data_IF_214807987581
#
_entry.id   IF_214807987581
#
_cell.length_a   1.000
_cell.length_b   1.000
_cell.length_c   1.000
_cell.angle_alpha   90.00
_cell.angle_beta   90.00
_cell.angle_gamma   90.00
#
_symmetry.space_group_name_H-M   'P 1'
#
loop_
_entity.id
_entity.type
_entity.pdbx_description
1 polymer ?
#
# COMPACT_ATOMS: atom_id res chain seq x y z
N UNK A 1 20.21 51.40 -1.73
CA UNK A 1 20.65 49.67 -1.93
C UNK A 1 20.22 49.52 -0.35
N UNK A 2 19.59 48.69 -0.11
CA UNK A 2 19.18 47.79 1.00
C UNK A 2 19.78 47.17 1.30
N UNK A 3 20.33 47.11 2.35
CA UNK A 3 21.57 45.61 2.86
C UNK A 3 20.39 44.63 3.00
N UNK A 4 20.28 43.88 2.05
CA UNK A 4 19.70 42.52 2.14
C UNK A 4 20.73 41.70 3.42
N UNK A 5 19.60 41.59 4.34
CA UNK A 5 19.92 40.57 5.64
C UNK A 5 20.73 39.53 5.13
N UNK A 6 21.49 38.57 5.36
CA UNK A 6 22.39 37.50 5.42
C UNK A 6 21.23 36.24 5.35
N UNK A 7 20.63 36.18 6.26
CA UNK A 7 19.44 35.27 6.31
C UNK A 7 18.71 35.29 5.10
N UNK A 8 18.26 36.25 4.38
CA UNK A 8 17.34 36.33 3.36
C UNK A 8 18.09 35.79 2.30
N UNK A 9 19.79 35.99 1.64
CA UNK A 9 20.16 35.26 1.06
C UNK A 9 20.47 33.50 1.21
N UNK A 10 20.40 33.15 2.15
CA UNK A 10 20.74 31.58 2.20
C UNK A 10 19.22 31.27 2.20
N UNK A 11 17.65 31.48 2.61
CA UNK A 11 16.91 31.55 2.61
C UNK A 11 16.83 31.35 1.20
N UNK A 12 16.80 32.07 0.25
CA UNK A 12 16.68 31.75 -1.60
C UNK A 12 17.38 31.27 -2.20
N UNK A 13 18.39 30.81 -1.99
CA UNK A 13 19.94 29.91 -2.48
C UNK A 13 18.87 28.58 -2.36
N UNK A 14 18.91 27.99 -1.06
CA UNK A 14 17.71 26.83 -0.43
C UNK A 14 16.25 26.61 -1.59
N UNK A 15 15.67 27.81 -1.80
CA UNK A 15 14.22 27.60 -2.15
C UNK A 15 14.39 26.78 -3.40
N UNK A 16 15.76 27.89 -3.87
CA UNK A 16 16.43 27.89 -5.57
C UNK A 16 16.33 26.37 -5.99
N UNK A 17 17.12 25.95 -5.33
CA UNK A 17 17.43 24.50 -4.90
C UNK A 17 16.50 23.19 -4.99
N UNK A 18 15.37 23.47 -4.24
CA UNK A 18 14.56 22.82 -3.99
C UNK A 18 13.27 23.13 -5.19
N UNK A 19 13.51 24.11 -5.33
CA UNK A 19 12.40 24.47 -6.75
C UNK A 19 13.35 24.12 -8.21
N UNK A 20 14.40 23.07 -8.52
CA UNK A 20 15.09 22.89 -9.24
C UNK A 20 14.99 21.11 -9.46
N UNK A 21 15.37 20.73 -7.78
CA UNK A 21 14.95 19.19 -7.67
C UNK A 21 13.20 19.01 -7.46
N UNK A 22 12.28 19.79 -7.61
CA UNK A 22 11.41 19.55 -7.94
C UNK A 22 10.65 19.61 -9.24
N UNK A 23 11.47 20.30 -10.34
CA UNK A 23 11.54 20.22 -11.70
C UNK A 23 12.18 18.65 -12.63
N UNK A 24 12.79 18.18 -11.96
CA UNK A 24 13.67 17.14 -12.36
C UNK A 24 12.46 16.06 -11.72
N UNK A 25 11.83 16.20 -10.62
CA UNK A 25 10.81 14.89 -10.50
C UNK A 25 9.58 14.82 -10.89
N UNK A 26 9.38 16.26 -11.37
CA UNK A 26 8.18 16.22 -12.26
C UNK A 26 8.17 15.75 -13.41
N UNK A 27 9.29 15.71 -13.82
CA UNK A 27 9.75 15.08 -15.41
C UNK A 27 9.85 13.56 -15.10
N UNK A 28 10.36 12.81 -13.93
CA UNK A 28 10.11 11.45 -13.96
C UNK A 28 8.81 11.28 -13.64
N UNK A 29 7.93 11.80 -13.16
CA UNK A 29 7.00 11.50 -12.55
C UNK A 29 5.81 11.67 -14.15
N UNK A 30 5.69 12.12 -14.65
CA UNK A 30 4.93 12.28 -15.91
C UNK A 30 5.55 10.99 -17.34
N UNK A 31 6.79 10.53 -16.78
CA UNK A 31 6.86 8.99 -17.64
C UNK A 31 6.21 8.30 -16.80
N UNK A 32 6.62 7.66 -15.41
CA UNK A 32 6.05 7.31 -14.66
C UNK A 32 4.18 6.96 -14.85
N UNK A 33 3.88 8.43 -15.20
CA UNK A 33 2.29 8.11 -15.08
C UNK A 33 1.48 7.89 -16.19
N UNK A 34 2.24 8.25 -17.50
CA UNK A 34 2.50 7.97 -18.84
C UNK A 34 2.51 6.12 -18.96
N UNK A 35 3.14 5.46 -18.25
CA UNK A 35 3.45 4.01 -18.39
C UNK A 35 2.34 3.43 -17.13
N UNK A 36 1.80 4.34 -16.40
CA UNK A 36 0.64 3.30 -15.76
C UNK A 36 -0.89 3.47 -16.00
N UNK A 37 -0.56 4.76 -16.82
CA UNK A 37 -1.70 5.06 -17.73
C UNK A 37 -1.85 3.99 -18.75
N UNK A 38 -0.78 3.37 -18.95
CA UNK A 38 -0.43 1.90 -20.38
C UNK A 38 -1.17 0.67 -19.95
N UNK A 39 -0.41 0.62 -18.49
CA UNK A 39 -0.97 -0.71 -17.66
C UNK A 39 -2.76 -0.53 -17.30
N UNK A 40 -2.76 0.42 -16.65
CA UNK A 40 -4.51 1.12 -16.40
C UNK A 40 -5.86 0.16 -17.28
N UNK A 41 -4.84 0.84 -19.00
CA UNK A 41 -5.40 0.56 -20.11
C UNK A 41 -5.47 -1.09 -20.36
N UNK A 42 -4.32 -1.62 -20.32
CA UNK A 42 -4.15 -2.74 -20.19
C UNK A 42 -4.79 -4.08 -18.91
N UNK A 43 -5.48 -3.44 -17.66
CA UNK A 43 -5.99 -3.83 -16.68
C UNK A 43 -7.57 -3.59 -17.41
N UNK A 44 -7.60 -2.68 -17.68
CA UNK A 44 -9.40 -2.64 -18.37
C UNK A 44 -9.66 -4.08 -19.45
N UNK A 45 -8.67 -4.08 -19.79
CA UNK A 45 -8.66 -4.46 -21.31
C UNK A 45 -8.96 -6.05 -20.97
N UNK A 46 -8.22 -6.63 -19.81
CA UNK A 46 -8.97 -8.31 -18.96
C UNK A 46 -9.95 -7.68 -18.35
N UNK A 47 -10.17 -6.96 -17.55
CA UNK A 47 -11.82 -6.70 -16.84
C UNK A 47 -12.60 -6.17 -17.94
N UNK A 48 -12.19 -5.79 -19.10
CA UNK A 48 -13.47 -6.19 -20.50
C UNK A 48 -13.73 -7.14 -20.67
N UNK A 49 -12.85 -7.96 -20.99
CA UNK A 49 -12.95 -9.54 -21.59
C UNK A 49 -12.50 -10.96 -20.30
N UNK A 50 -12.40 -10.51 -18.84
CA UNK A 50 -12.91 -10.84 -17.68
C UNK A 50 -13.20 -10.26 -16.56
N UNK A 51 -14.40 -9.98 -16.97
CA UNK A 51 -15.06 -9.32 -15.76
C UNK A 51 -15.21 -9.68 -14.20
N UNK A 52 -15.06 -11.64 -14.33
CA UNK A 52 -15.21 -11.87 -13.05
C UNK A 52 -13.48 -12.16 -12.45
N UNK A 53 -12.08 -11.80 -13.23
CA UNK A 53 -11.22 -11.76 -12.86
C UNK A 53 -10.87 -10.95 -11.46
N UNK A 54 -11.16 -9.40 -11.95
CA UNK A 54 -10.69 -9.09 -10.48
C UNK A 54 -12.05 -8.72 -9.81
N UNK A 55 -13.46 -9.11 -9.99
CA UNK A 55 -14.65 -9.14 -9.31
C UNK A 55 -14.99 -7.34 -8.54
N UNK A 56 -14.04 -6.33 -9.45
CA UNK A 56 -14.44 -5.19 -9.10
C UNK A 56 -14.59 -4.11 -9.95
N UNK A 57 -15.09 -3.20 -10.35
CA UNK A 57 -15.32 -2.17 -10.50
C UNK A 57 -14.26 -1.05 -10.90
N UNK A 58 -13.37 -1.00 -11.30
CA UNK A 58 -12.21 -0.06 -11.30
C UNK A 58 -12.43 0.92 -11.39
N UNK A 59 -13.16 0.95 -12.55
CA UNK A 59 -13.04 1.94 -13.66
C UNK A 59 -14.45 2.46 -13.80
N UNK A 60 -15.12 2.70 -12.44
CA UNK A 60 -16.69 3.21 -12.75
C UNK A 60 -16.49 4.55 -12.82
N UNK A 61 -17.14 5.26 -13.59
CA UNK A 61 -17.28 6.66 -13.67
C UNK A 61 -18.55 7.46 -12.93
N UNK A 62 -18.23 7.30 -11.68
CA UNK A 62 -18.90 8.07 -10.46
C UNK A 62 -18.35 9.07 -9.99
N UNK A 63 -18.00 10.13 -10.28
CA UNK A 63 -17.48 10.97 -8.86
C UNK A 63 -18.55 11.80 -8.45
N UNK A 64 -18.95 12.35 -7.63
CA UNK A 64 -20.09 13.06 -7.21
C UNK A 64 -19.23 13.99 -6.35
N UNK A 65 -19.49 15.40 -6.16
CA UNK A 65 -19.23 16.49 -5.34
C UNK A 65 -19.16 15.68 -3.73
N UNK A 66 -20.79 15.68 -3.23
CA UNK A 66 -20.77 14.96 -2.19
C UNK A 66 -19.90 13.93 -1.79
N UNK A 67 -19.91 13.45 -2.59
CA UNK A 67 -18.82 11.71 -2.08
C UNK A 67 -17.53 11.98 -1.93
N UNK A 68 -16.80 12.94 -2.80
CA UNK A 68 -15.44 13.79 -2.28
C UNK A 68 -15.34 14.62 -0.90
N UNK A 69 -16.73 15.02 -0.83
CA UNK A 69 -16.50 15.98 0.41
C UNK A 69 -16.64 14.77 1.68
N UNK A 70 -17.45 13.87 1.47
CA UNK A 70 -17.62 12.94 2.62
C UNK A 70 -16.48 13.00 3.39
N UNK A 71 -15.16 13.00 2.23
CA UNK A 71 -13.72 12.58 3.19
C UNK A 71 -13.06 13.93 3.74
N UNK A 72 -14.10 14.83 4.54
CA UNK A 72 -13.59 16.22 5.37
C UNK A 72 -12.31 15.85 6.04
N UNK A 73 -13.17 14.89 7.20
CA UNK A 73 -12.24 14.75 8.12
C UNK A 73 -11.17 14.84 7.91
N UNK A 74 -10.53 14.13 6.45
CA UNK A 74 -9.14 13.52 6.29
C UNK A 74 -7.82 15.22 6.11
N UNK A 75 -8.91 15.90 5.22
CA UNK A 75 -9.22 17.11 5.15
C UNK A 75 -8.50 17.87 5.99
N UNK A 76 -9.33 18.08 6.89
CA UNK A 76 -9.21 19.32 8.50
C UNK A 76 -7.44 18.01 8.84
N UNK A 77 -7.81 16.95 8.80
CA UNK A 77 -6.77 16.16 9.71
C UNK A 77 -5.25 16.88 8.82
N UNK A 78 -5.12 16.64 7.46
CA UNK A 78 -4.38 17.10 6.58
C UNK A 78 -3.40 18.47 7.57
N UNK A 79 -4.64 19.75 7.03
CA UNK A 79 -4.30 20.85 7.10
C UNK A 79 -3.67 20.83 9.19
N UNK A 80 -4.02 20.37 9.84
CA UNK A 80 -3.62 20.43 10.80
C UNK A 80 -1.98 19.56 11.48
N UNK A 81 -2.11 18.78 10.79
CA UNK A 81 -1.02 18.01 10.59
C UNK A 81 0.50 19.05 10.26
N UNK A 82 0.24 19.41 8.88
CA UNK A 82 0.91 20.30 8.33
C UNK A 82 1.01 22.07 8.61
N UNK A 83 0.52 22.33 9.26
CA UNK A 83 0.24 23.33 10.35
C UNK A 83 0.87 23.33 11.87
N UNK A 84 1.32 21.90 12.48
CA UNK A 84 1.88 21.80 13.11
C UNK A 84 3.51 21.42 12.48
N UNK A 85 3.59 20.60 11.73
CA UNK A 85 4.87 20.14 11.10
C UNK A 85 6.32 21.35 10.43
N UNK A 86 5.42 22.00 9.71
CA UNK A 86 5.98 22.43 8.83
C UNK A 86 6.63 23.89 9.13
N UNK A 87 7.63 24.36 8.47
CA UNK A 87 8.71 25.25 9.16
C UNK A 87 8.05 26.84 8.72
N UNK A 88 8.57 27.58 9.33
CA UNK A 88 8.23 29.27 8.89
C UNK A 88 9.17 30.20 8.24
N UNK A 89 10.02 29.26 7.23
CA UNK A 89 11.01 30.16 6.65
C UNK A 89 9.91 30.58 5.42
N UNK A 90 9.99 31.82 5.33
CA UNK A 90 9.84 32.06 4.03
C UNK A 90 10.85 33.12 2.65
N UNK A 91 10.31 32.55 1.54
CA UNK A 91 11.35 33.04 0.38
C UNK A 91 10.53 34.06 -0.63
N UNK A 92 11.11 34.40 -1.56
CA UNK A 92 10.90 34.98 -2.64
C UNK A 92 10.21 34.41 -3.78
N UNK A 93 10.60 32.65 -3.68
CA UNK A 93 9.97 31.63 -4.10
C UNK A 93 9.20 30.75 -3.72
N UNK A 94 8.48 31.52 -2.72
CA UNK A 94 7.15 30.43 -2.27
C UNK A 94 6.02 30.27 -3.27
N UNK A 95 5.58 31.01 -4.02
CA UNK A 95 4.10 31.04 -5.11
C UNK A 95 5.10 30.14 -6.19
N UNK A 96 6.38 29.93 -6.37
CA UNK A 96 6.24 29.09 -7.81
C UNK A 96 6.64 27.67 -6.46
N UNK A 97 7.05 27.25 -5.36
CA UNK A 97 6.69 26.07 -5.04
C UNK A 97 5.90 25.73 -4.53
N UNK A 98 4.70 26.62 -4.16
CA UNK A 98 3.13 25.88 -4.43
C UNK A 98 2.67 25.68 -5.21
N UNK A 99 3.26 26.38 -6.83
CA UNK A 99 2.84 25.72 -8.00
C UNK A 99 3.78 24.56 -8.52
N UNK A 100 4.61 24.23 -8.34
CA UNK A 100 5.06 23.27 -8.66
C UNK A 100 5.12 22.21 -7.57
N UNK A 101 5.00 22.38 -6.67
CA UNK A 101 4.78 21.50 -5.40
C UNK A 101 3.37 20.55 -5.69
N UNK A 102 2.53 21.46 -5.43
CA UNK A 102 0.96 21.03 -5.79
C UNK A 102 1.60 20.29 -7.12
N UNK A 103 1.47 20.55 -8.08
CA UNK A 103 1.31 19.78 -9.34
C UNK A 103 2.24 18.62 -9.29
N UNK A 104 3.51 18.23 -8.60
CA UNK A 104 4.20 17.54 -8.32
C UNK A 104 3.32 16.24 -7.94
N UNK A 105 3.10 17.23 -5.87
CA UNK A 105 2.14 16.13 -5.64
C UNK A 105 0.75 15.80 -5.93
N UNK A 106 0.48 16.30 -6.67
CA UNK A 106 -1.35 15.44 -7.26
C UNK A 106 -0.87 14.82 -8.44
N UNK A 107 0.16 15.13 -9.22
CA UNK A 107 0.81 13.81 -10.06
C UNK A 107 1.13 12.76 -9.14
N UNK A 108 2.12 13.07 -8.50
CA UNK A 108 2.32 11.58 -7.44
C UNK A 108 1.02 10.88 -7.15
N UNK A 109 0.22 11.73 -6.23
CA UNK A 109 -0.98 11.30 -5.69
C UNK A 109 -1.91 10.19 -6.84
N UNK A 110 -1.81 10.97 -8.50
CA UNK A 110 -2.90 10.27 -9.42
C UNK A 110 -1.63 8.77 -9.39
N UNK A 111 -0.21 8.92 -9.11
CA UNK A 111 0.02 7.68 -9.71
C UNK A 111 0.63 6.55 -8.41
N UNK A 112 0.08 7.50 -7.11
CA UNK A 112 -0.13 6.13 -5.48
C UNK A 112 -1.51 5.91 -5.99
N UNK A 113 -2.41 6.35 -6.43
CA UNK A 113 -3.74 5.57 -6.56
C UNK A 113 -3.56 4.75 -7.79
N UNK A 114 -3.20 5.00 -8.94
CA UNK A 114 -3.57 3.82 -9.71
C UNK A 114 -2.27 2.87 -9.75
N UNK A 115 -1.35 2.64 -9.29
CA UNK A 115 0.11 2.09 -8.57
C UNK A 115 -0.72 0.72 -7.51
N UNK A 116 -1.12 1.69 -6.00
CA UNK A 116 -1.09 1.19 -4.86
C UNK A 116 -3.14 0.50 -5.28
N UNK A 117 -3.92 1.76 -5.59
CA UNK A 117 -5.30 1.13 -5.44
C UNK A 117 -5.51 0.26 -6.87
N UNK A 118 -4.98 0.10 -7.80
CA UNK A 118 -5.34 -0.97 -9.25
C UNK A 118 -4.15 -2.24 -8.93
N UNK A 119 -3.16 -1.61 -9.47
CA UNK A 119 -2.15 -2.61 -10.17
C UNK A 119 -1.33 -3.73 -8.99
N UNK A 120 -0.97 -2.77 -7.99
CA UNK A 120 -0.36 -3.72 -7.04
C UNK A 120 -1.14 -4.27 -5.92
N UNK A 121 -2.48 -4.10 -5.81
CA UNK A 121 -3.82 -5.05 -5.38
C UNK A 121 -3.67 -6.05 -6.12
N UNK A 122 -3.96 -5.96 -7.54
CA UNK A 122 -3.57 -7.50 -8.43
C UNK A 122 -2.51 -8.64 -8.20
N UNK A 123 -1.40 -7.49 -8.45
CA UNK A 123 -0.02 -8.11 -7.75
C UNK A 123 0.34 -8.84 -6.64
N UNK A 124 -0.63 -8.06 -5.20
CA UNK A 124 -0.71 -8.69 -4.22
C UNK A 124 -1.48 -10.30 -4.07
N UNK A 125 -2.57 -9.73 -4.73
CA UNK A 125 -3.02 -10.99 -5.25
C UNK A 125 -2.41 -12.57 -5.22
N UNK A 126 -1.81 -12.13 -6.63
CA UNK A 126 -0.54 -12.90 -7.09
C UNK A 126 0.69 -13.64 -6.05
N UNK A 127 0.91 -12.63 -5.09
CA UNK A 127 1.60 -13.07 -4.24
C UNK A 127 1.12 -13.13 -3.20
N UNK A 128 0.14 -13.48 -2.27
CA UNK A 128 -1.12 -13.96 -1.42
C UNK A 128 -1.07 -15.42 -1.83
N UNK A 129 -1.95 -15.34 -2.56
CA UNK A 129 -1.81 -17.04 -3.43
C UNK A 129 -0.52 -17.70 -3.95
N UNK A 130 0.21 -17.25 -4.56
CA UNK A 130 1.35 -17.74 -4.70
C UNK A 130 2.48 -18.72 -3.10
N UNK A 131 2.61 -17.39 -1.99
CA UNK A 131 2.98 -17.69 -0.78
C UNK A 131 1.77 -18.46 0.07
N UNK A 132 0.43 -18.13 0.06
CA UNK A 132 -0.30 -19.21 0.78
C UNK A 132 -0.04 -21.07 -0.16
N UNK A 133 0.06 -21.10 -1.34
CA UNK A 133 0.26 -22.24 -1.80
C UNK A 133 1.63 -22.40 -1.47
N UNK A 134 2.47 -21.72 -1.50
CA UNK A 134 4.03 -22.45 -1.21
C UNK A 134 3.80 -22.70 0.33
N UNK A 135 3.34 -21.89 1.11
CA UNK A 135 3.67 -22.45 2.59
C UNK A 135 2.37 -23.80 2.97
N UNK A 136 1.24 -23.77 2.09
CA UNK A 136 0.26 -24.84 2.61
C UNK A 136 0.59 -26.25 1.89
N UNK A 137 0.22 -26.71 0.35
CA UNK A 137 1.01 -27.98 -0.43
C UNK A 137 1.99 -27.97 -0.55
N UNK A 138 2.55 -26.86 -0.98
CA UNK A 138 4.41 -26.68 -1.32
C UNK A 138 5.22 -27.23 -0.46
N UNK A 139 4.71 -26.68 0.52
CA UNK A 139 5.81 -27.24 1.86
C UNK A 139 5.21 -28.83 2.63
N UNK A 140 4.10 -28.92 2.31
CA UNK A 140 3.52 -30.14 2.91
C UNK A 140 3.74 -31.18 1.95
N UNK A 141 3.84 -31.13 0.30
CA UNK A 141 5.12 -31.93 -0.13
C UNK A 141 5.91 -32.51 -0.27
N UNK A 142 6.72 -31.25 0.26
CA UNK A 142 8.32 -30.94 0.83
C UNK A 142 8.75 -32.03 1.70
N UNK A 143 7.80 -31.94 2.77
CA UNK A 143 8.05 -32.21 4.18
C UNK A 143 8.16 -33.58 4.33
N UNK A 144 6.52 -34.10 3.39
CA UNK A 144 5.96 -35.30 3.48
C UNK A 144 7.06 -36.06 3.09
N UNK A 145 7.59 -35.23 1.80
CA UNK A 145 8.93 -36.67 0.65
C UNK A 145 9.90 -36.90 1.57
N UNK A 146 10.31 -35.73 2.28
CA UNK A 146 11.66 -35.68 3.17
C UNK A 146 11.57 -36.56 4.17
N UNK A 147 10.26 -36.67 4.89
CA UNK A 147 10.41 -37.53 6.23
C UNK A 147 9.49 -38.81 5.88
N UNK A 148 9.04 -39.09 4.86
CA UNK A 148 8.73 -40.42 4.25
C UNK A 148 10.29 -41.12 3.80
N UNK A 149 11.18 -40.51 3.02
CA UNK A 149 12.22 -40.79 2.46
C UNK A 149 13.27 -41.04 3.47
N UNK A 150 13.22 -40.22 5.07
CA UNK A 150 14.00 -40.59 6.25
C UNK A 150 13.38 -41.82 6.78
N UNK A 151 12.31 -42.02 7.29
CA UNK A 151 11.45 -43.30 7.44
C UNK A 151 12.01 -44.53 6.62
N UNK A 152 12.29 -44.82 5.32
CA UNK A 152 12.70 -45.80 4.12
C UNK A 152 14.16 -45.72 4.47
N UNK A 153 14.87 -44.59 4.76
CA UNK A 153 16.73 -44.59 5.12
C UNK A 153 17.20 -45.37 6.25
N UNK A 154 16.02 -44.66 7.56
CA UNK A 154 16.57 -45.77 8.52
C UNK A 154 16.06 -47.26 8.57
N UNK A 155 14.86 -47.56 7.74
CA UNK A 155 14.56 -49.13 7.40
C UNK A 155 16.06 -50.03 6.94
N UNK A 156 16.30 -49.05 6.32
CA UNK A 156 17.35 -49.47 5.34
C UNK A 156 18.97 -49.68 6.09
N UNK A 157 18.75 -48.48 6.73
CA UNK A 157 20.48 -47.94 7.32
C UNK A 157 20.83 -48.69 8.32
N UNK A 158 19.87 -48.42 9.73
CA UNK A 158 19.85 -48.91 11.17
C UNK A 158 20.23 -49.44 11.46
N UNK A 159 21.44 -49.95 12.38
CA UNK A 159 21.55 -51.27 12.84
C UNK A 159 20.87 -52.40 13.85
N UNK A 160 20.09 -51.78 14.31
CA UNK A 160 19.14 -52.12 15.13
C UNK A 160 18.27 -51.92 14.99
N UNK A 161 17.27 -53.43 15.37
CA UNK A 161 15.71 -53.14 14.97
C UNK A 161 14.97 -52.70 15.20
N UNK A 162 15.23 -52.63 16.79
CA UNK A 162 14.45 -51.29 17.13
C UNK A 162 14.37 -49.67 16.79
N UNK A 163 15.85 -49.16 16.90
CA UNK A 163 16.03 -48.11 16.17
C UNK A 163 15.25 -47.87 14.23
N UNK A 164 15.21 -49.00 13.66
CA UNK A 164 14.31 -49.21 12.64
C UNK A 164 13.09 -49.06 12.79
N UNK A 165 12.28 -49.14 13.97
CA UNK A 165 11.54 -49.71 14.11
C UNK A 165 10.52 -48.56 14.57
N UNK A 166 11.07 -47.49 15.74
CA UNK A 166 11.01 -46.53 16.17
C UNK A 166 11.25 -45.35 15.12
N UNK A 167 12.35 -44.91 14.63
CA UNK A 167 13.21 -44.01 13.76
C UNK A 167 11.73 -44.05 12.84
N UNK A 168 11.72 -45.29 11.96
CA UNK A 168 10.52 -45.16 10.55
C UNK A 168 9.13 -44.76 11.06
N UNK A 169 9.00 -45.11 12.11
CA UNK A 169 7.70 -45.01 12.85
C UNK A 169 7.46 -43.32 13.14
N UNK A 170 8.31 -42.72 13.67
CA UNK A 170 8.85 -41.56 14.44
C UNK A 170 7.77 -40.84 12.58
N UNK A 171 9.19 -40.92 11.92
CA UNK A 171 9.45 -40.09 10.79
C UNK A 171 8.25 -40.34 9.75
N UNK A 172 7.62 -41.60 9.99
CA UNK A 172 6.23 -41.86 9.07
C UNK A 172 4.98 -41.47 9.43
N UNK A 173 5.19 -41.07 11.19
CA UNK A 173 3.98 -40.07 11.40
C UNK A 173 4.32 -38.76 11.37
N UNK A 174 5.20 -37.97 11.33
CA UNK A 174 5.66 -37.03 10.74
C UNK A 174 5.53 -36.24 9.46
N UNK A 175 5.60 -37.31 8.28
CA UNK A 175 5.33 -37.28 6.91
C UNK A 175 3.94 -37.22 6.70
N UNK A 176 2.89 -38.17 7.57
CA UNK A 176 1.31 -38.13 7.36
C UNK A 176 0.68 -36.85 8.24
N UNK A 177 1.77 -35.72 9.42
CA UNK A 177 1.38 -34.80 10.03
C UNK A 177 1.73 -33.63 8.44
N UNK A 178 2.13 -34.10 8.00
CA UNK A 178 3.06 -33.03 7.02
C UNK A 178 1.79 -33.19 5.81
N UNK A 179 1.54 -34.15 5.28
CA UNK A 179 0.69 -34.45 4.39
C UNK A 179 -0.80 -33.98 4.65
N UNK A 180 -0.93 -33.92 5.82
CA UNK A 180 -1.99 -33.24 6.37
C UNK A 180 -1.87 -31.56 6.17
N UNK A 181 -0.86 -30.82 6.15
CA UNK A 181 -0.59 -29.64 5.75
C UNK A 181 -1.11 -29.39 4.43
N UNK A 182 -1.06 -30.50 2.97
CA UNK A 182 -1.34 -30.48 1.74
C UNK A 182 -3.19 -30.59 2.01
N UNK A 183 -3.62 -30.98 2.80
CA UNK A 183 -5.22 -31.38 2.60
C UNK A 183 -5.76 -30.14 3.68
N UNK A 184 -6.16 -28.95 2.79
CA UNK A 184 -6.79 -27.71 2.79
C UNK A 184 -6.93 -26.83 3.82
N UNK A 185 -5.05 -26.83 4.22
CA UNK A 185 -5.20 -25.61 5.25
C UNK A 185 -4.35 -24.71 3.93
N UNK A 186 -4.90 -23.14 4.55
CA UNK A 186 -4.18 -22.02 4.10
C UNK A 186 -4.05 -20.76 5.14
N UNK A 187 -2.58 -21.14 5.40
CA UNK A 187 -1.76 -20.55 6.53
C UNK A 187 -1.90 -19.47 6.44
N UNK A 188 -1.94 -19.01 5.15
CA UNK A 188 -1.66 -17.34 5.04
C UNK A 188 -2.86 -16.43 5.10
N UNK A 189 -4.33 -17.22 4.30
CA UNK A 189 -5.50 -17.10 4.66
C UNK A 189 -5.97 -17.25 6.00
N UNK A 190 -5.53 -17.86 7.15
CA UNK A 190 -5.63 -17.96 8.70
C UNK A 190 -5.01 -17.26 9.12
N UNK A 191 -3.86 -16.29 8.88
CA UNK A 191 -3.08 -15.34 9.10
C UNK A 191 -3.60 -13.97 8.85
N UNK A 192 -4.22 -13.84 7.74
CA UNK A 192 -5.06 -12.49 7.69
C UNK A 192 -6.19 -12.40 8.44
N UNK A 193 -7.04 -13.27 8.07
CA UNK A 193 -8.63 -13.63 9.03
C UNK A 193 -8.51 -13.21 10.77
N UNK A 194 -7.06 -13.82 11.08
CA UNK A 194 -6.94 -13.92 12.15
C UNK A 194 -6.51 -13.15 13.04
N UNK A 195 -5.65 -12.60 12.45
CA UNK A 195 -4.45 -11.68 12.90
C UNK A 195 -4.41 -10.51 12.22
N UNK A 196 -4.38 -10.34 11.14
CA UNK A 196 -3.54 -9.02 10.34
C UNK A 196 -5.50 -8.13 10.35
N UNK A 197 -6.12 -8.54 9.29
CA UNK A 197 -7.78 -8.35 9.72
C UNK A 197 -8.39 -7.59 11.07
N UNK A 198 -8.29 -8.42 11.91
CA UNK A 198 -8.80 -7.72 13.19
C UNK A 198 -8.00 -6.49 13.87
N UNK A 199 -6.65 -7.15 13.58
CA UNK A 199 -5.50 -5.54 13.94
C UNK A 199 -6.07 -4.82 13.24
N UNK A 200 -6.08 -4.51 11.82
CA UNK A 200 -6.41 -3.08 11.26
C UNK A 200 -7.75 -2.93 11.44
N UNK A 201 -8.94 -3.99 11.58
CA UNK A 201 -10.15 -3.25 11.93
C UNK A 201 -9.96 -2.05 13.78
N UNK A 202 -9.41 -2.69 14.32
CA UNK A 202 -9.28 -2.15 15.65
C UNK A 202 -8.02 -0.98 15.15
N UNK A 203 -7.33 -0.75 14.77
CA UNK A 203 -6.26 0.20 14.20
C UNK A 203 -7.08 1.24 13.72
N UNK A 204 -7.69 0.90 12.91
CA UNK A 204 -8.66 2.12 12.20
C UNK A 204 -10.04 2.29 13.10
N UNK A 205 -10.05 2.28 14.27
CA UNK A 205 -11.32 2.30 15.18
C UNK A 205 -12.63 2.35 14.20
N UNK A 206 -12.56 0.87 13.82
CA UNK A 206 -13.78 0.03 13.10
C UNK A 206 -14.46 0.85 11.82
N UNK A 207 -13.86 1.68 11.40
CA UNK A 207 -14.14 3.09 10.25
C UNK A 207 -13.53 2.20 9.06
N UNK A 208 -12.83 0.88 8.87
CA UNK A 208 -12.77 0.35 7.87
C UNK A 208 -13.30 -0.87 7.69
N UNK A 209 -14.08 -0.97 8.46
CA UNK A 209 -15.38 -2.24 8.56
C UNK A 209 -15.66 -2.48 7.00
N UNK A 210 -16.43 -1.99 6.29
CA UNK A 210 -16.78 -1.45 5.22
C UNK A 210 -15.77 -2.34 3.80
N UNK A 211 -14.22 -1.76 4.48
CA UNK A 211 -13.35 -2.53 3.08
C UNK A 211 -12.90 -3.80 3.50
N UNK A 212 -12.83 -4.21 5.03
CA UNK A 212 -12.57 -5.68 5.74
C UNK A 212 -13.53 -6.45 5.68
N UNK A 213 -14.77 -6.38 5.63
CA UNK A 213 -15.77 -7.25 5.82
C UNK A 213 -17.32 -6.95 5.08
N UNK A 214 -16.84 -6.07 3.72
CA UNK A 214 -17.91 -5.62 3.22
C UNK A 214 -18.51 -6.64 1.61
N UNK A 215 -18.27 -7.89 1.99
CA UNK A 215 -18.06 -8.65 1.17
C UNK A 215 -17.50 -9.24 0.26
N UNK A 216 -16.10 -8.35 -0.11
CA UNK A 216 -15.41 -8.40 -1.31
C UNK A 216 -14.64 -10.00 -1.28
N UNK A 217 -13.98 -10.67 -2.08
CA UNK A 217 -13.20 -11.78 -2.22
C UNK A 217 -12.31 -11.75 -1.28
N UNK A 218 -11.81 -12.65 -0.20
CA UNK A 218 -11.44 -12.86 0.58
C UNK A 218 -10.17 -12.60 -0.10
N UNK A 219 -9.47 -13.02 -1.07
CA UNK A 219 -8.17 -12.85 -1.75
C UNK A 219 -8.23 -11.54 -2.60
N UNK A 220 -8.98 -10.44 -2.43
CA UNK A 220 -8.59 -9.03 -3.26
C UNK A 220 -8.59 -8.39 -1.38
N UNK A 221 -9.45 -8.53 -0.66
CA UNK A 221 -8.68 -7.78 0.41
C UNK A 221 -7.68 -8.36 0.95
N UNK A 222 -7.14 -9.30 1.29
CA UNK A 222 -5.31 -9.40 1.35
C UNK A 222 -5.00 -8.94 0.59
N UNK A 223 -4.72 -9.02 -0.94
CA UNK A 223 -4.59 -8.32 -1.75
C UNK A 223 -4.49 -6.87 -1.61
N UNK A 224 -5.18 -6.11 -1.43
CA UNK A 224 -5.46 -4.36 -0.59
C UNK A 224 -4.97 -4.36 0.31
N UNK A 225 -4.65 -5.69 1.27
CA UNK A 225 -3.82 -5.09 2.38
C UNK A 225 -2.32 -4.73 2.33
N UNK A 226 -2.28 -6.01 1.64
CA UNK A 226 -0.72 -6.06 1.66
C UNK A 226 -0.45 -5.01 0.38
N UNK A 227 -0.98 -4.25 -0.80
CA UNK A 227 -0.58 -2.78 -1.34
C UNK A 227 -0.68 -1.64 -0.60
N UNK A 228 -1.67 -1.70 0.63
CA UNK A 228 -1.68 -0.43 1.40
C UNK A 228 -0.60 -0.88 2.92
N UNK A 229 0.28 -2.12 2.88
CA UNK A 229 1.50 -2.07 3.85
C UNK A 229 2.93 -1.58 2.74
N UNK A 230 2.57 -1.56 1.85
CA UNK A 230 3.86 -1.24 0.60
C UNK A 230 3.75 0.15 0.58
N UNK A 231 2.26 0.69 0.29
CA UNK A 231 2.13 2.30 0.06
C UNK A 231 2.37 3.00 1.65
N UNK A 232 2.11 2.78 2.90
CA UNK A 232 2.71 2.89 3.51
C UNK A 232 3.97 2.95 4.13
N UNK A 233 5.17 1.96 3.48
CA UNK A 233 6.42 1.72 3.42
C UNK A 233 7.10 2.90 2.63
N UNK A 234 6.56 2.94 1.52
CA UNK A 234 6.80 4.39 0.84
C UNK A 234 7.21 5.33 0.99
N UNK A 235 6.22 5.59 2.19
CA UNK A 235 6.13 6.71 3.14
C UNK A 235 6.85 7.16 4.39
N UNK A 236 7.65 5.73 4.95
CA UNK A 236 9.38 5.49 5.46
C UNK A 236 10.14 6.92 5.72
N UNK A 237 10.09 7.62 4.67
CA UNK A 237 11.01 8.86 4.61
C UNK A 237 10.61 9.87 5.32
N UNK A 238 9.46 10.06 5.40
CA UNK A 238 8.56 11.33 6.27
C UNK A 238 8.51 11.05 8.35
N UNK A 239 9.37 10.07 8.15
CA UNK A 239 9.65 9.46 9.94
C UNK A 239 8.24 8.89 10.13
N UNK A 240 8.17 8.28 11.53
CA UNK A 240 7.49 7.94 12.43
C UNK A 240 6.21 7.82 12.38
N UNK A 241 5.75 9.60 11.92
CA UNK A 241 4.95 10.37 12.36
C UNK A 241 4.00 10.45 10.72
N UNK A 242 5.13 10.22 9.78
CA UNK A 242 4.25 10.23 8.37
C UNK A 242 4.07 8.41 7.85
N UNK A 243 4.81 7.60 8.13
CA UNK A 243 4.51 5.91 8.52
C UNK A 243 3.59 6.26 8.80
N UNK A 244 3.15 6.06 9.88
CA UNK A 244 1.93 5.94 10.88
C UNK A 244 0.90 6.62 9.96
N UNK A 245 0.62 7.62 9.68
CA UNK A 245 0.07 8.78 9.20
C UNK A 245 -0.36 8.16 7.18
N UNK A 246 0.16 7.83 6.36
CA UNK A 246 0.40 6.91 5.23
C UNK A 246 -0.47 5.75 5.72
N UNK A 247 -0.23 5.20 6.53
CA UNK A 247 -1.31 3.78 6.79
C UNK A 247 -2.61 4.05 7.13
N UNK A 248 -3.02 4.97 7.88
CA UNK A 248 -4.69 5.64 8.06
C UNK A 248 -5.49 6.33 6.61
N UNK A 249 -4.37 7.02 6.08
CA UNK A 249 -4.79 7.64 4.77
C UNK A 249 -4.96 6.10 3.66
N UNK A 250 -3.88 5.38 3.48
CA UNK A 250 -4.34 4.63 2.78
C UNK A 250 -5.73 3.45 2.87
N UNK A 251 -5.75 3.51 4.15
CA UNK A 251 -6.94 2.75 4.33
C UNK A 251 -8.25 3.73 3.82
N UNK A 252 -8.16 5.08 4.25
CA UNK A 252 -9.28 5.83 3.65
C UNK A 252 -9.62 6.02 2.55
N UNK A 253 -8.09 6.05 1.72
CA UNK A 253 -8.57 5.88 0.13
C UNK A 253 -8.87 5.03 -0.64
N UNK A 254 -8.50 3.42 0.35
CA UNK A 254 -9.01 2.40 -0.55
C UNK A 254 -10.64 2.06 0.03
N UNK A 255 -10.79 3.07 1.29
CA UNK A 255 -12.44 3.04 1.45
C UNK A 255 -13.36 3.90 -0.13
N UNK A 256 -12.51 5.15 -0.20
CA UNK A 256 -12.67 5.71 -1.14
C UNK A 256 -13.00 5.23 -2.40
N UNK A 257 -12.19 4.41 -2.71
CA UNK A 257 -11.91 3.66 -4.03
C UNK A 257 -13.36 2.55 -4.06
N UNK A 258 -13.18 1.96 -2.94
CA UNK A 258 -14.39 0.48 -3.07
C UNK A 258 -15.69 0.77 -2.77
N UNK A 259 -16.16 2.13 -2.34
CA UNK A 259 -17.33 3.13 -2.37
C UNK A 259 -17.76 3.82 -3.68
N UNK A 260 -16.62 4.70 -3.62
CA UNK A 260 -17.01 5.47 -4.81
C UNK A 260 -16.70 5.14 -6.06
N UNK A 261 -15.59 4.46 -6.21
CA UNK A 261 -14.28 4.21 -7.72
C UNK A 261 -12.80 5.18 -7.27
N UNK A 262 -12.47 4.17 -8.09
CA UNK A 262 -10.89 4.65 -8.04
C UNK A 262 -10.55 5.91 -8.91
N UNK A 263 -10.97 6.43 -9.38
CA UNK A 263 -11.40 8.09 -9.37
C UNK A 263 -12.31 9.33 -8.39
N UNK A 264 -12.78 8.38 -7.66
CA UNK A 264 -12.88 9.57 -6.62
C UNK A 264 -12.23 9.42 -5.83
N UNK A 265 -11.31 8.34 -5.37
CA UNK A 265 -9.90 8.18 -4.57
C UNK A 265 -8.56 9.14 -4.99
N UNK A 266 -8.69 9.15 -6.25
CA UNK A 266 -7.62 10.23 -7.22
C UNK A 266 -8.26 11.34 -6.62
N UNK A 267 -9.08 11.76 -6.86
CA UNK A 267 -9.56 13.23 -6.70
C UNK A 267 -10.09 13.45 -5.44
N UNK A 268 -10.15 12.32 -4.39
CA UNK A 268 -10.06 12.89 -2.74
C UNK A 268 -8.54 13.26 -2.32
N UNK A 269 -7.67 12.15 -3.22
CA UNK A 269 -6.08 12.44 -2.81
C UNK A 269 -5.42 13.70 -3.97
N UNK A 270 -5.91 14.07 -4.56
CA UNK A 270 -5.22 15.04 -5.34
C UNK A 270 -5.56 16.56 -4.43
N UNK A 271 -6.97 16.75 -3.85
CA UNK A 271 -7.70 17.23 -2.58
C UNK A 271 -6.72 17.73 -1.73
N UNK A 272 -6.41 16.33 -1.37
CA UNK A 272 -5.64 16.58 0.02
C UNK A 272 -4.05 17.00 -0.02
N UNK A 273 -3.71 16.46 -1.03
CA UNK A 273 -2.35 17.66 -1.25
C UNK A 273 -2.10 18.60 -1.86
N UNK A 274 -3.44 19.18 -2.41
CA UNK A 274 -3.74 20.74 -2.48
C UNK A 274 -3.49 21.23 -1.49
N UNK A 275 -4.52 20.91 -0.40
CA UNK A 275 -4.44 21.54 0.90
C UNK A 275 -3.17 21.61 1.68
N UNK A 276 -2.37 20.54 1.74
CA UNK A 276 -1.03 20.51 2.18
C UNK A 276 -0.21 21.09 1.55
N UNK A 277 -0.12 21.89 0.45
CA UNK A 277 0.62 22.51 -0.34
C UNK A 277 0.22 24.38 0.00
N UNK A 278 -0.96 24.46 -0.21
CA UNK A 278 -1.83 25.44 0.73
C UNK A 278 -1.53 26.33 1.75
N UNK A 279 -1.41 24.92 3.00
CA UNK A 279 -1.31 24.97 4.38
C UNK A 279 0.21 25.47 4.32
N UNK A 280 1.47 24.81 4.21
CA UNK A 280 2.85 25.28 3.60
C UNK A 280 2.81 27.19 3.81
N UNK A 281 1.94 26.76 2.18
CA UNK A 281 2.07 28.66 1.51
C UNK A 281 1.82 29.83 2.32
N UNK A 282 0.78 29.21 3.11
CA UNK A 282 -0.29 30.26 4.14
C UNK A 282 1.03 30.44 5.21
N UNK A 283 1.21 29.48 6.05
CA UNK A 283 2.02 29.30 7.18
C UNK A 283 3.37 30.15 6.87
N UNK A 284 3.86 29.61 5.86
CA UNK A 284 5.48 30.54 5.15
C UNK A 284 4.79 32.01 5.07
N UNK A 285 3.72 32.39 4.77
CA UNK A 285 3.70 34.06 4.19
C UNK A 285 3.00 34.62 5.64
N UNK A 286 2.38 34.25 6.71
CA UNK A 286 2.00 34.80 7.84
C UNK A 286 2.72 34.80 9.02
N UNK A 287 3.68 33.51 9.11
CA UNK A 287 4.69 33.69 10.30
C UNK A 287 5.93 34.67 10.22
N UNK A 288 5.77 35.98 9.30
CA UNK A 288 6.79 36.81 9.25
C UNK A 288 6.35 38.14 10.25
#
# INVERSE_FOLDING_TARGET
>A
MKKLKGSEIFSDAAAYQELEARKSLFGMQLIFTAILCAVAAGVGVVEYFFPKFFDYPYFSWSVNSGDVFAFWPMYVWGIALTALISSRSSSSFDGKLLALGTLTSVMAGVWEEVAFRCFYICYAMVVVLVFNWLFSTGLGIFLTVLFAGGAVACLLAAGSPLVKVVGAGILGFLAWLAWGLTMDFDPLYWFYDTILIPIAYYATFKQAEPVLYGGYPALFVYGAFLANMWFRDGHKYQGLLGWVNSWYLGMVLLYAMLTYGLLTAIVVHALYDILIHVTIYVRRKFTR
#
